data_IF_136910940831
#
_entry.id   IF_136910940831
#
_cell.length_a   1.000
_cell.length_b   1.000
_cell.length_c   1.000
_cell.angle_alpha   90.00
_cell.angle_beta   90.00
_cell.angle_gamma   90.00
#
_symmetry.space_group_name_H-M   'P 1'
#
loop_
_entity.id
_entity.type
_entity.pdbx_description
1 polymer ?
#
# COMPACT_ATOMS: atom_id res chain seq x y z
N UNK A 1 10.00 -2.96 4.21
CA UNK A 1 9.47 -3.93 3.75
C UNK A 1 9.52 -3.54 2.49
N UNK A 2 10.05 -4.43 1.71
CA UNK A 2 9.84 -4.31 0.07
C UNK A 2 8.60 -4.14 -0.22
N UNK A 3 8.02 -3.98 -1.83
CA UNK A 3 6.71 -4.06 -2.24
C UNK A 3 5.90 -5.46 -2.45
N UNK A 4 7.01 -6.44 -2.88
CA UNK A 4 6.28 -7.60 -2.50
C UNK A 4 5.66 -8.18 -1.56
N UNK A 5 6.64 -8.07 -0.63
CA UNK A 5 5.90 -8.71 0.53
C UNK A 5 4.86 -7.61 1.00
N UNK A 6 4.86 -5.95 0.98
CA UNK A 6 3.70 -5.10 1.35
C UNK A 6 2.30 -5.38 1.07
N UNK A 7 2.29 -6.03 -0.86
CA UNK A 7 1.59 -6.56 -1.86
C UNK A 7 0.67 -7.68 -1.05
N UNK A 8 1.53 -8.64 -0.73
CA UNK A 8 0.95 -10.14 -0.56
C UNK A 8 0.05 -10.23 0.43
N UNK A 9 0.39 -9.21 1.51
CA UNK A 9 -0.20 -8.53 2.75
C UNK A 9 -1.11 -8.18 2.56
N UNK A 10 -1.52 -7.11 1.39
CA UNK A 10 -2.60 -6.48 0.85
C UNK A 10 -3.41 -7.79 0.41
N UNK A 11 -3.28 -8.26 -0.56
CA UNK A 11 -3.94 -9.21 -1.16
C UNK A 11 -4.62 -10.46 0.25
N UNK A 12 -3.88 -10.90 1.20
CA UNK A 12 -4.50 -11.59 2.44
C UNK A 12 -5.30 -10.72 2.94
N UNK A 13 -5.46 -9.32 3.19
CA UNK A 13 -6.32 -9.09 3.78
C UNK A 13 -7.39 -8.75 3.53
N UNK A 14 -7.13 -8.06 2.06
CA UNK A 14 -8.69 -7.78 1.55
C UNK A 14 -9.70 -8.56 0.92
N UNK A 15 -8.78 -10.22 0.61
CA UNK A 15 -9.73 -11.27 1.20
C UNK A 15 -10.33 -11.77 2.12
N UNK A 16 -10.05 -11.75 3.20
CA UNK A 16 -10.48 -12.51 4.49
C UNK A 16 -11.38 -11.12 4.99
N UNK A 17 -11.17 -9.27 4.59
CA UNK A 17 -12.26 -8.70 4.56
C UNK A 17 -13.37 -8.62 3.89
N UNK A 18 -13.07 -9.38 2.80
CA UNK A 18 -14.48 -9.67 1.43
C UNK A 18 -15.28 -11.30 2.21
N UNK A 19 -14.82 -11.52 3.20
CA UNK A 19 -15.35 -13.00 4.03
C UNK A 19 -14.69 -14.49 3.25
N UNK A 20 -13.67 -14.31 2.41
CA UNK A 20 -12.94 -15.32 1.97
C UNK A 20 -12.44 -16.55 3.42
N UNK A 21 -12.60 -17.48 3.09
CA UNK A 21 -12.41 -18.62 4.61
C UNK A 21 -10.51 -18.47 4.15
N UNK A 22 -10.21 -18.62 5.54
CA UNK A 22 -8.80 -18.28 5.68
C UNK A 22 -7.35 -19.60 4.49
N UNK A 23 -8.19 -20.83 4.60
CA UNK A 23 -7.67 -21.54 3.31
C UNK A 23 -7.44 -21.45 2.38
N UNK A 24 -8.47 -20.58 1.85
CA UNK A 24 -8.95 -20.22 0.17
C UNK A 24 -7.82 -19.29 0.23
N UNK A 25 -7.48 -17.85 1.39
CA UNK A 25 -6.72 -16.92 1.27
C UNK A 25 -5.11 -17.40 0.97
N UNK A 26 -5.06 -18.24 1.90
CA UNK A 26 -3.85 -19.04 2.16
C UNK A 26 -2.82 -19.40 0.23
N UNK A 27 -4.13 -20.60 -0.50
CA UNK A 27 -4.05 -20.46 -1.55
C UNK A 27 -3.80 -19.56 -2.50
N UNK A 28 -4.55 -18.31 -2.21
CA UNK A 28 -4.43 -17.52 -3.37
C UNK A 28 -3.25 -16.84 -3.05
N UNK A 29 -2.99 -16.27 -1.69
CA UNK A 29 -1.24 -15.53 -1.44
C UNK A 29 -0.32 -16.58 -1.90
N UNK A 30 -0.16 -18.09 -1.73
CA UNK A 30 0.92 -18.57 -2.36
C UNK A 30 0.83 -18.97 -3.93
N UNK A 31 0.20 -18.98 -4.36
CA UNK A 31 0.04 -19.13 -5.97
C UNK A 31 0.40 -17.35 -6.42
N UNK A 32 -0.40 -16.47 -5.61
CA UNK A 32 0.40 -15.07 -6.17
C UNK A 32 1.73 -14.46 -6.08
N UNK A 33 1.86 -15.15 -4.68
CA UNK A 33 3.53 -15.09 -4.64
C UNK A 33 4.41 -15.11 -5.19
N UNK A 34 4.45 -16.44 -5.67
CA UNK A 34 5.10 -17.36 -6.93
C UNK A 34 5.71 -16.47 -8.22
N UNK A 35 3.92 -15.87 -8.86
CA UNK A 35 4.19 -14.97 -9.97
C UNK A 35 4.71 -13.62 -9.41
N UNK A 36 4.01 -12.98 -8.69
CA UNK A 36 4.72 -11.64 -8.46
C UNK A 36 5.95 -11.66 -7.90
N UNK A 37 6.73 -12.46 -7.82
CA UNK A 37 8.10 -12.85 -7.41
C UNK A 37 8.66 -12.31 -8.81
N UNK A 38 8.72 -13.78 -9.48
CA UNK A 38 9.01 -13.79 -10.85
C UNK A 38 8.87 -12.28 -12.30
N UNK A 39 7.83 -11.55 -11.67
CA UNK A 39 7.42 -10.35 -12.03
C UNK A 39 8.31 -9.24 -11.11
N UNK A 40 8.36 -8.79 -10.11
CA UNK A 40 8.89 -8.15 -9.45
C UNK A 40 10.29 -8.03 -9.22
N UNK A 41 10.86 -9.06 -8.66
CA UNK A 41 12.17 -9.34 -7.94
C UNK A 41 13.14 -10.50 -9.59
N UNK A 42 12.45 -10.97 -10.50
CA UNK A 42 13.09 -11.66 -11.72
C UNK A 42 13.18 -10.74 -12.79
N UNK A 43 12.17 -9.80 -13.04
CA UNK A 43 12.04 -8.88 -14.03
C UNK A 43 11.45 -9.57 -14.94
N UNK A 44 10.53 -10.36 -15.15
CA UNK A 44 10.28 -11.30 -16.19
C UNK A 44 8.89 -10.89 -16.40
N UNK A 45 8.75 -10.51 -17.72
CA UNK A 45 7.08 -10.46 -18.51
C UNK A 45 6.19 -11.82 -17.93
N UNK A 46 4.86 -11.63 -18.22
CA UNK A 46 3.85 -12.28 -17.83
C UNK A 46 3.87 -13.10 -19.00
N UNK A 47 4.59 -12.72 -20.27
CA UNK A 47 4.26 -14.09 -21.46
C UNK A 47 5.69 -14.94 -20.84
N UNK A 48 6.81 -14.53 -20.39
CA UNK A 48 8.56 -15.11 -20.57
C UNK A 48 7.59 -16.26 -19.25
N UNK A 49 6.97 -15.69 -18.12
CA UNK A 49 6.52 -16.95 -17.08
C UNK A 49 5.30 -17.63 -18.02
N UNK A 50 4.52 -17.78 -18.25
CA UNK A 50 3.97 -18.59 -19.02
C UNK A 50 4.22 -19.53 -19.98
N UNK A 51 5.47 -19.07 -20.18
CA UNK A 51 6.43 -19.65 -21.50
C UNK A 51 6.86 -20.45 -20.87
N UNK A 52 8.15 -20.23 -19.83
CA UNK A 52 9.09 -21.30 -19.00
C UNK A 52 7.97 -21.59 -18.02
N UNK A 53 6.87 -21.72 -17.15
CA UNK A 53 6.00 -22.15 -16.16
C UNK A 53 4.57 -21.81 -16.93
N UNK A 54 4.05 -23.12 -17.68
CA UNK A 54 3.08 -23.32 -18.41
C UNK A 54 1.84 -23.83 -16.87
N UNK A 55 2.27 -24.24 -16.31
CA UNK A 55 1.51 -24.62 -15.07
C UNK A 55 1.07 -22.98 -13.94
N UNK A 56 1.90 -21.99 -14.14
CA UNK A 56 1.58 -20.66 -13.63
C UNK A 56 0.45 -20.29 -14.27
N UNK A 57 0.12 -20.53 -15.62
CA UNK A 57 -0.46 -19.93 -16.56
C UNK A 57 -1.81 -19.29 -15.90
N UNK A 58 -2.67 -19.93 -15.63
CA UNK A 58 -4.01 -19.37 -14.67
C UNK A 58 -3.62 -18.30 -13.94
N UNK A 59 -2.46 -18.58 -12.96
CA UNK A 59 -2.18 -17.74 -11.89
C UNK A 59 -1.80 -16.60 -12.15
N UNK A 60 -1.03 -16.13 -13.72
CA UNK A 60 -0.28 -15.50 -13.62
C UNK A 60 -1.55 -14.64 -14.62
N UNK A 61 -2.60 -15.22 -15.40
CA UNK A 61 -3.66 -13.97 -15.85
C UNK A 61 -4.76 -13.95 -15.02
N UNK A 62 -4.83 -14.33 -13.60
CA UNK A 62 -5.54 -14.06 -12.77
C UNK A 62 -4.97 -12.69 -12.16
N UNK A 63 -3.59 -13.08 -11.91
CA UNK A 63 -2.91 -11.92 -10.97
C UNK A 63 -2.77 -10.73 -11.88
N UNK A 64 -2.49 -10.66 -13.05
CA UNK A 64 -2.04 -10.03 -13.64
C UNK A 64 -3.00 -9.56 -15.26
N UNK A 65 -4.03 -9.48 -15.07
CA UNK A 65 -4.73 -10.00 -16.22
C UNK A 65 -4.38 -8.42 -17.13
N UNK A 66 -4.30 -9.11 -18.65
CA UNK A 66 -3.76 -7.87 -19.42
C UNK A 66 -1.97 -8.06 -19.46
N UNK A 67 -1.76 -8.29 -18.46
CA UNK A 67 -0.31 -8.26 -18.37
C UNK A 67 -0.11 -6.84 -17.00
N UNK A 68 -0.94 -6.96 -16.43
CA UNK A 68 -1.10 -5.47 -15.70
C UNK A 68 -1.34 -5.77 -14.50
N UNK A 69 -1.21 -5.28 -13.53
CA UNK A 69 -1.55 -5.22 -11.52
C UNK A 69 -1.74 -4.18 -11.18
N UNK A 70 -3.15 -3.88 -10.63
CA UNK A 70 -3.56 -2.61 -10.40
C UNK A 70 -2.89 -1.91 -11.17
N UNK A 71 -3.61 -1.27 -12.86
CA UNK A 71 -3.09 -1.08 -14.11
C UNK A 71 -2.27 -0.39 -14.06
N UNK A 72 -1.12 -1.44 -13.85
CA UNK A 72 0.55 -0.94 -14.07
C UNK A 72 1.46 -1.81 -14.64
N UNK A 73 2.33 -1.73 -15.40
CA UNK A 73 2.60 -2.90 -16.13
C UNK A 73 4.10 -3.49 -14.88
N UNK A 74 4.63 -4.54 -15.68
CA UNK A 74 5.40 -5.64 -15.07
C UNK A 74 6.69 -4.72 -14.38
N UNK A 75 7.59 -3.76 -15.86
CA UNK A 75 8.16 -2.99 -15.36
C UNK A 75 8.07 -1.73 -13.68
N UNK A 76 6.74 -1.29 -14.19
CA UNK A 76 6.27 -0.48 -12.91
C UNK A 76 6.75 -1.31 -11.70
N UNK A 77 6.37 -2.46 -11.57
CA UNK A 77 6.44 -2.91 -10.44
C UNK A 77 7.40 -3.66 -9.90
N UNK A 78 8.43 -3.89 -10.90
CA UNK A 78 9.93 -4.08 -10.77
C UNK A 78 10.51 -2.77 -10.18
N UNK A 79 10.24 -1.50 -10.88
CA UNK A 79 10.60 -0.10 -10.42
C UNK A 79 10.84 0.14 -9.03
N UNK A 80 9.17 -0.11 -8.53
CA UNK A 80 8.90 -0.05 -6.96
C UNK A 80 9.75 -1.18 -6.52
N UNK A 81 10.03 -2.24 -6.35
CA UNK A 81 10.66 -3.75 -5.73
C UNK A 81 12.04 -3.12 -5.72
N UNK A 82 12.69 -2.59 -7.01
CA UNK A 82 14.06 -2.52 -6.93
C UNK A 82 14.64 -0.81 -6.22
N UNK A 83 13.32 -0.01 -5.73
CA UNK A 83 13.64 0.91 -4.77
C UNK A 83 13.75 1.24 -3.59
N UNK A 84 14.71 1.00 -2.92
CA UNK A 84 14.87 1.35 -1.54
C UNK A 84 14.18 2.05 -0.91
N UNK A 85 12.99 2.57 -0.48
CA UNK A 85 12.38 3.60 -0.46
C UNK A 85 13.16 4.26 1.08
N UNK A 86 13.23 3.38 2.45
CA UNK A 86 14.06 3.86 2.87
C UNK A 86 14.68 4.17 3.19
N UNK A 87 15.90 4.13 2.03
CA UNK A 87 17.08 4.63 1.84
C UNK A 87 16.88 6.67 1.63
N UNK A 88 15.83 6.55 0.92
CA UNK A 88 15.26 8.25 0.61
C UNK A 88 14.85 8.72 1.69
N UNK A 89 13.85 8.14 2.45
CA UNK A 89 13.30 8.87 3.55
C UNK A 89 14.20 9.23 4.66
N UNK A 90 15.47 8.33 5.03
CA UNK A 90 16.35 8.57 5.51
C UNK A 90 17.49 10.04 5.56
N UNK A 91 16.75 10.47 4.13
CA UNK A 91 17.74 11.45 3.69
C UNK A 91 16.27 12.56 3.26
N UNK A 92 15.35 12.65 3.90
CA UNK A 92 14.36 13.44 3.40
C UNK A 92 14.69 14.63 4.36
N UNK A 93 14.97 16.08 3.59
CA UNK A 93 15.50 17.18 4.42
C UNK A 93 14.26 18.16 4.63
N UNK A 94 12.89 17.70 5.00
CA UNK A 94 11.49 18.32 4.97
C UNK A 94 11.34 17.61 6.02
N UNK A 95 10.37 18.58 6.89
CA UNK A 95 9.30 17.92 8.23
C UNK A 95 8.16 16.73 7.48
N UNK A 96 7.89 15.91 7.70
CA UNK A 96 6.65 14.81 7.43
C UNK A 96 5.54 14.75 8.00
N UNK A 97 4.30 14.85 7.64
CA UNK A 97 3.13 13.99 8.21
C UNK A 97 2.51 13.16 7.32
N UNK A 98 3.12 11.81 7.86
CA UNK A 98 2.47 10.68 7.38
C UNK A 98 1.12 10.18 7.64
N UNK A 99 0.04 10.57 7.12
CA UNK A 99 -1.26 10.56 7.63
C UNK A 99 -1.91 9.37 6.67
N UNK A 100 -2.38 8.02 7.79
CA UNK A 100 -3.41 7.04 7.23
C UNK A 100 -4.86 7.41 7.41
N UNK A 101 -5.60 6.94 6.62
CA UNK A 101 -7.07 6.93 7.02
C UNK A 101 -7.60 5.68 7.48
N UNK A 102 -8.26 5.68 9.15
CA UNK A 102 -8.68 5.15 10.13
C UNK A 102 -9.59 3.28 9.56
N UNK A 103 -10.15 4.12 8.21
CA UNK A 103 -10.89 2.83 7.40
C UNK A 103 -10.19 2.82 5.87
N UNK A 104 -8.96 3.09 5.84
CA UNK A 104 -8.29 2.29 4.46
C UNK A 104 -8.03 1.18 4.47
N UNK A 105 -8.60 0.15 3.86
CA UNK A 105 -8.50 -1.08 3.22
C UNK A 105 -7.62 -1.77 2.60
N UNK A 106 -6.72 -0.79 1.52
CA UNK A 106 -5.98 -1.02 0.55
C UNK A 106 -4.43 -0.93 1.39
N UNK A 107 -4.41 -0.09 2.22
CA UNK A 107 -2.72 0.18 2.88
C UNK A 107 -2.63 0.05 4.19
N UNK A 108 -1.64 0.41 5.18
CA UNK A 108 -1.56 -0.26 6.54
C UNK A 108 -1.10 0.92 7.19
N UNK A 109 -1.61 1.27 8.59
CA UNK A 109 -1.02 2.27 9.46
C UNK A 109 0.73 2.15 9.74
N UNK A 110 0.79 0.22 9.55
CA UNK A 110 1.60 0.55 9.88
C UNK A 110 3.37 1.26 8.94
N UNK A 111 3.03 1.31 7.89
CA UNK A 111 3.82 1.86 6.87
C UNK A 111 3.80 3.23 6.93
N UNK A 112 3.13 3.95 7.13
CA UNK A 112 2.77 5.20 7.73
C UNK A 112 3.85 6.05 9.02
N UNK A 113 3.67 4.70 10.12
CA UNK A 113 4.36 4.59 11.40
C UNK A 113 6.12 4.74 11.22
N UNK A 114 6.47 3.56 10.13
CA UNK A 114 7.47 3.18 9.51
C UNK A 114 8.35 4.14 8.72
N UNK A 115 7.29 5.03 7.90
CA UNK A 115 8.04 6.34 7.42
C UNK A 115 8.37 7.25 8.32
N UNK A 116 7.51 7.89 9.31
CA UNK A 116 7.39 8.86 10.71
C UNK A 116 8.95 8.26 11.42
N UNK A 117 9.50 7.06 11.64
CA UNK A 117 10.37 6.15 12.23
C UNK A 117 11.99 6.58 12.16
N UNK A 118 11.86 6.10 10.04
CA UNK A 118 12.68 6.36 9.72
C UNK A 118 13.28 7.68 9.67
N UNK A 119 12.45 8.89 9.15
CA UNK A 119 12.33 10.44 9.55
C UNK A 119 13.38 10.49 10.79
N UNK A 120 12.56 9.94 11.66
CA UNK A 120 12.67 10.66 13.38
C UNK A 120 14.00 9.82 13.33
N UNK A 121 14.87 8.98 12.92
CA UNK A 121 16.33 8.46 13.37
C UNK A 121 17.15 9.38 12.92
N UNK A 122 17.35 9.79 11.78
CA UNK A 122 18.02 11.08 10.80
C UNK A 122 18.09 12.32 11.58
N UNK A 123 16.25 12.13 11.95
CA UNK A 123 15.94 14.21 12.09
C UNK A 123 15.05 14.18 13.38
N UNK A 124 15.73 13.61 14.64
CA UNK A 124 14.76 13.58 15.66
C UNK A 124 13.48 14.45 15.89
N UNK A 125 12.56 14.36 16.03
CA UNK A 125 11.24 15.13 16.13
C UNK A 125 10.67 15.78 14.36
N UNK A 126 11.09 15.34 13.23
CA UNK A 126 11.06 16.04 12.01
C UNK A 126 9.35 15.05 11.73
N UNK A 127 9.50 14.47 11.79
CA UNK A 127 8.14 13.90 11.41
C UNK A 127 7.27 12.62 12.37
N UNK A 128 6.03 12.99 11.81
CA UNK A 128 4.99 12.45 12.77
C UNK A 128 4.17 11.25 11.87
N UNK A 129 3.67 10.23 12.78
CA UNK A 129 2.09 9.15 12.07
C UNK A 129 0.85 9.95 12.53
N UNK A 130 0.04 9.95 12.21
CA UNK A 130 -1.45 10.22 12.35
C UNK A 130 -2.55 9.13 11.49
N UNK A 131 -3.28 9.15 12.39
CA UNK A 131 -4.41 8.03 11.66
C UNK A 131 -5.64 9.30 11.90
N UNK A 132 -6.58 8.95 10.97
CA UNK A 132 -7.45 10.38 10.24
C UNK A 132 -8.79 9.24 10.51
N UNK A 133 -9.99 9.82 11.83
CA UNK A 133 -10.72 8.61 11.79
C UNK A 133 -11.90 9.06 10.68
N UNK A 134 -12.70 7.81 10.64
CA UNK A 134 -13.37 7.31 9.58
C UNK A 134 -12.97 8.22 8.16
N UNK A 135 -11.92 7.91 7.98
CA UNK A 135 -11.59 7.86 6.57
C UNK A 135 -10.68 7.06 5.69
N UNK A 136 -10.95 6.35 4.46
CA UNK A 136 -10.68 5.52 3.72
C UNK A 136 -9.30 6.30 2.82
N UNK A 137 -9.06 5.41 1.74
CA UNK A 137 -8.00 5.38 0.84
C UNK A 137 -7.91 6.55 0.14
N UNK A 138 -9.19 6.89 -0.75
CA UNK A 138 -9.37 8.02 -1.33
C UNK A 138 -10.22 9.34 -0.37
N UNK A 139 -10.11 9.11 1.02
CA UNK A 139 -10.72 10.11 1.66
C UNK A 139 -11.85 10.19 1.72
N UNK A 140 -12.52 8.86 1.62
CA UNK A 140 -14.44 9.16 1.57
C UNK A 140 -14.67 8.60 3.15
N UNK A 141 -15.44 9.43 3.85
CA UNK A 141 -15.99 9.04 5.22
C UNK A 141 -16.66 7.77 5.63
N UNK A 142 -16.54 7.16 5.77
CA UNK A 142 -16.54 5.32 6.38
C UNK A 142 -16.11 5.69 7.33
N UNK A 143 -16.78 4.60 8.11
CA UNK A 143 -16.29 4.47 9.81
C UNK A 143 -15.61 3.24 9.44
N UNK A 144 -15.56 2.44 8.89
CA UNK A 144 -14.77 1.07 9.33
C UNK A 144 -14.00 0.56 7.37
N UNK A 145 -13.47 0.14 7.70
CA UNK A 145 -12.60 -0.98 6.34
C UNK A 145 -13.88 -1.68 5.66
N UNK A 146 -14.32 -2.30 6.36
CA UNK A 146 -15.84 -3.18 5.73
C UNK A 146 -16.53 -2.79 5.03
N UNK A 147 -17.04 -1.21 5.67
CA UNK A 147 -18.05 0.01 5.35
C UNK A 147 -17.38 0.41 3.51
N UNK A 148 -16.10 0.87 3.99
CA UNK A 148 -15.23 1.34 2.58
C UNK A 148 -15.23 0.38 1.98
N UNK A 149 -14.79 -1.19 2.03
CA UNK A 149 -14.79 -2.15 1.03
C UNK A 149 -16.14 -2.43 0.61
N UNK A 150 -17.44 -2.31 0.86
CA UNK A 150 -18.59 -2.24 0.56
C UNK A 150 -19.07 -1.34 -0.48
N UNK A 151 -18.67 -0.08 -0.20
CA UNK A 151 -18.91 1.24 -1.09
C UNK A 151 -17.51 1.72 -2.00
N UNK A 152 -16.66 1.20 -1.93
CA UNK A 152 -15.63 1.16 -2.68
C UNK A 152 -15.76 1.14 -4.30
N UNK A 153 -15.39 2.98 -4.98
CA UNK A 153 -15.19 3.60 -4.55
C UNK A 153 -15.55 5.14 -4.59
N UNK A 154 -16.62 5.07 -3.76
CA UNK A 154 -17.82 5.91 -3.58
C UNK A 154 -17.95 6.65 -2.03
N UNK A 155 -18.13 7.51 -1.85
CA UNK A 155 -18.72 7.91 -0.60
C UNK A 155 -18.08 9.93 -0.57
N UNK A 156 -18.66 10.21 0.42
CA UNK A 156 -18.22 11.91 0.61
C UNK A 156 -17.06 11.98 1.12
N UNK A 157 -16.11 12.86 0.91
CA UNK A 157 -15.30 13.52 1.35
C UNK A 157 -15.27 13.99 2.95
N UNK A 158 -14.05 13.45 3.34
CA UNK A 158 -13.88 13.23 4.93
C UNK A 158 -13.26 14.41 4.81
N UNK A 159 -13.86 15.93 5.72
CA UNK A 159 -12.69 16.78 5.79
C UNK A 159 -11.88 16.76 6.95
N UNK A 160 -12.13 16.04 7.58
CA UNK A 160 -10.34 15.68 8.96
C UNK A 160 -9.20 15.45 8.05
N UNK A 161 -9.51 15.06 6.94
CA UNK A 161 -8.26 14.87 6.55
C UNK A 161 -7.82 16.72 6.06
N UNK A 162 -8.45 17.16 5.78
CA UNK A 162 -7.93 18.82 5.12
C UNK A 162 -7.81 19.48 6.59
N UNK A 163 -8.25 19.20 7.93
CA UNK A 163 -7.79 20.07 8.83
C UNK A 163 -6.56 19.49 9.43
N UNK A 164 -6.53 18.53 9.82
CA UNK A 164 -5.52 18.00 9.63
C UNK A 164 -4.23 18.23 9.21
N UNK A 165 -4.18 18.41 7.58
CA UNK A 165 -2.89 19.05 6.65
C UNK A 165 -2.89 20.19 7.56
N UNK A 166 -4.31 20.93 7.40
CA UNK A 166 -4.11 22.24 7.70
C UNK A 166 -3.33 23.07 8.96
N UNK A 167 -3.89 22.46 9.97
CA UNK A 167 -3.49 22.30 11.55
C UNK A 167 -2.02 22.17 11.59
N UNK A 168 -1.54 20.98 11.00
CA UNK A 168 0.41 20.40 10.63
C UNK A 168 1.13 21.67 10.47
N UNK A 169 0.48 22.09 8.64
CA UNK A 169 1.39 23.11 8.09
C UNK A 169 1.27 24.34 8.85
N UNK A 170 0.03 24.75 9.73
CA UNK A 170 0.45 25.90 10.16
C UNK A 170 1.58 25.69 11.68
N UNK A 171 1.22 24.85 12.45
CA UNK A 171 2.62 24.34 13.47
C UNK A 171 3.52 24.52 12.72
N UNK A 172 4.15 23.87 11.13
CA UNK A 172 5.51 23.53 10.70
C UNK A 172 6.02 25.25 10.69
N UNK A 173 5.01 25.91 10.05
CA UNK A 173 5.75 27.59 9.70
C UNK A 173 5.36 28.16 10.97
N UNK A 174 5.08 28.12 11.74
CA UNK A 174 5.28 28.75 13.53
C UNK A 174 6.55 27.99 13.85
N UNK A 175 7.20 26.78 13.47
CA UNK A 175 7.98 26.58 14.17
C UNK A 175 7.79 25.17 15.73
N UNK A 176 6.69 25.68 15.82
CA UNK A 176 5.87 24.23 16.71
C UNK A 176 6.48 23.14 16.41
N UNK A 177 5.68 22.69 15.29
CA UNK A 177 6.38 21.14 14.62
C UNK A 177 7.71 21.65 14.12
#
# INVERSE_FOLDING_TARGET
>A
RTWHEYLLDTVRYQELLAGKSYAGVDDDVRASSRAMEMVFQDHMTTLQIKTSHPELAAIVDTTFPGGLFNAKTSDFWSQLENTNFAWYWSRCGARVLAAHGASDFVTYSVDHRLVADIVNREHPGWARAVEIPASDHIFSNWQTEAESLEHWPTGAFNPAFIDTMRGWIAAVMQGKE
#
